data_IF_947023459983
#
_entry.id   IF_947023459983
#
_cell.length_a   1.000
_cell.length_b   1.000
_cell.length_c   1.000
_cell.angle_alpha   90.00
_cell.angle_beta   90.00
_cell.angle_gamma   90.00
#
_symmetry.space_group_name_H-M   'P 1'
#
loop_
_entity.id
_entity.type
_entity.pdbx_description
1 polymer ?
#
# COMPACT_ATOMS: atom_id res chain seq x y z
N UNK A 1 -48.72 -24.62 45.47
CA UNK A 1 -47.64 -23.71 45.94
C UNK A 1 -46.31 -23.41 45.38
N UNK A 2 -46.02 -22.45 44.43
CA UNK A 2 -44.84 -22.54 43.64
C UNK A 2 -44.76 -21.26 44.10
N UNK A 3 -43.26 -21.13 45.24
CA UNK A 3 -42.58 -20.21 45.71
C UNK A 3 -42.13 -18.60 44.78
N UNK A 4 -42.93 -17.38 44.59
CA UNK A 4 -42.16 -16.66 43.63
C UNK A 4 -41.44 -16.45 44.29
N UNK A 5 -39.84 -16.14 43.76
CA UNK A 5 -38.58 -15.50 44.18
C UNK A 5 -38.98 -14.19 43.89
N UNK A 6 -39.46 -13.05 44.68
CA UNK A 6 -39.57 -11.90 44.23
C UNK A 6 -38.01 -11.60 44.17
N UNK A 7 -37.99 -10.46 42.69
CA UNK A 7 -36.58 -9.89 42.67
C UNK A 7 -36.37 -8.38 43.53
N UNK A 8 -34.99 -8.40 44.21
CA UNK A 8 -34.86 -7.08 44.97
C UNK A 8 -34.96 -5.80 43.70
N UNK A 9 -35.34 -5.02 43.72
CA UNK A 9 -35.51 -3.93 43.41
C UNK A 9 -34.42 -2.67 43.37
N UNK A 10 -33.61 -3.04 44.39
CA UNK A 10 -33.23 -2.03 45.10
C UNK A 10 -30.81 -2.43 45.13
N UNK A 11 -30.55 -3.01 43.44
CA UNK A 11 -29.50 -3.28 43.83
C UNK A 11 -28.77 -2.02 43.24
N UNK A 12 -28.47 -0.74 43.95
CA UNK A 12 -27.63 -0.02 43.41
C UNK A 12 -26.47 0.41 41.73
N UNK A 13 -27.40 0.76 41.35
CA UNK A 13 -26.63 1.27 39.80
C UNK A 13 -25.35 1.69 40.09
N UNK A 14 -24.78 0.79 39.61
CA UNK A 14 -23.05 1.02 40.06
C UNK A 14 -22.59 2.45 38.97
N UNK A 15 -22.70 3.82 39.69
CA UNK A 15 -22.60 5.04 39.48
C UNK A 15 -21.44 5.13 38.71
N UNK A 16 -20.01 4.41 38.63
CA UNK A 16 -18.79 5.14 38.57
C UNK A 16 -17.77 3.33 38.13
N UNK A 17 -18.51 3.24 36.24
CA UNK A 17 -17.13 2.26 35.90
C UNK A 17 -15.66 2.87 35.93
N UNK A 18 -14.98 2.10 36.18
CA UNK A 18 -13.77 2.47 36.46
C UNK A 18 -12.84 1.92 35.57
N UNK A 19 -13.10 1.16 34.46
CA UNK A 19 -12.28 1.11 33.21
C UNK A 19 -12.85 1.48 31.73
N UNK A 20 -11.87 1.37 31.14
CA UNK A 20 -12.31 1.60 29.48
C UNK A 20 -13.50 0.49 29.57
N UNK A 21 -13.21 -0.40 29.33
CA UNK A 21 -13.67 -1.96 28.38
C UNK A 21 -15.08 -2.06 29.64
N UNK A 22 -15.32 -1.64 30.84
CA UNK A 22 -16.80 -1.24 31.57
C UNK A 22 -17.48 -0.35 31.14
N UNK A 23 -17.07 0.92 30.58
CA UNK A 23 -17.81 2.34 30.20
C UNK A 23 -17.80 1.93 28.67
N UNK A 24 -17.24 1.25 27.67
CA UNK A 24 -17.66 0.47 26.25
C UNK A 24 -18.37 -0.17 26.20
N UNK A 25 -18.92 -1.32 26.99
CA UNK A 25 -19.94 -2.07 27.72
C UNK A 25 -21.14 -1.77 28.16
N UNK A 26 -21.21 -0.34 28.97
CA UNK A 26 -21.90 0.29 29.14
C UNK A 26 -22.54 0.77 27.84
N UNK A 27 -21.93 1.63 27.00
CA UNK A 27 -22.10 2.59 25.73
C UNK A 27 -22.81 1.48 24.66
N UNK A 28 -22.75 0.01 24.52
CA UNK A 28 -22.77 -0.72 23.73
C UNK A 28 -24.49 -0.97 24.26
N UNK A 29 -24.71 -1.20 25.88
CA UNK A 29 -25.67 -2.03 26.36
C UNK A 29 -26.70 -0.53 26.00
N UNK A 30 -26.91 0.60 26.30
CA UNK A 30 -27.48 1.57 25.89
C UNK A 30 -27.64 1.95 24.45
N UNK A 31 -26.72 2.00 23.84
CA UNK A 31 -26.60 1.57 21.94
C UNK A 31 -28.23 0.95 21.61
N UNK A 32 -27.59 -0.50 22.27
CA UNK A 32 -28.44 -1.98 21.75
C UNK A 32 -30.15 -1.73 22.54
N UNK A 33 -29.87 -1.36 23.72
CA UNK A 33 -31.11 -1.71 24.21
C UNK A 33 -32.32 -0.94 24.53
N UNK A 34 -31.40 1.01 24.45
CA UNK A 34 -32.13 2.16 24.53
C UNK A 34 -32.06 2.83 23.08
N UNK A 35 -31.31 2.73 22.15
CA UNK A 35 -31.22 3.34 20.94
C UNK A 35 -30.43 4.38 21.30
N UNK A 36 -29.52 4.52 22.42
CA UNK A 36 -28.62 5.75 22.44
C UNK A 36 -27.56 5.74 21.73
N UNK A 37 -27.31 6.58 20.92
CA UNK A 37 -25.93 6.85 20.37
C UNK A 37 -24.55 7.10 21.40
N UNK A 38 -23.43 6.48 21.56
CA UNK A 38 -22.22 6.74 22.75
C UNK A 38 -21.85 8.03 22.49
N UNK A 39 -21.55 8.70 22.98
CA UNK A 39 -20.72 9.92 22.73
C UNK A 39 -19.12 9.76 23.57
N UNK A 40 -17.70 10.54 22.58
CA UNK A 40 -16.58 10.01 23.03
C UNK A 40 -15.86 8.77 23.86
N UNK A 41 -16.85 7.78 23.85
CA UNK A 41 -16.33 6.37 24.49
C UNK A 41 -15.88 5.64 23.41
N UNK A 42 -16.26 5.22 22.34
CA UNK A 42 -16.44 4.62 21.14
C UNK A 42 -16.52 5.04 19.90
N UNK A 43 -15.16 4.71 19.01
CA UNK A 43 -14.88 5.46 17.79
C UNK A 43 -15.72 5.79 16.68
N UNK A 44 -16.19 6.49 16.27
CA UNK A 44 -17.37 6.68 14.99
C UNK A 44 -17.60 5.91 14.40
N UNK A 45 -16.00 5.12 13.77
CA UNK A 45 -15.98 4.04 12.77
C UNK A 45 -16.84 2.75 13.08
N UNK A 46 -16.56 2.47 15.00
CA UNK A 46 -17.13 1.49 15.19
C UNK A 46 -18.79 1.60 15.29
N UNK A 47 -19.28 2.86 16.15
CA UNK A 47 -20.71 2.81 15.85
C UNK A 47 -21.37 2.94 14.63
N UNK A 48 -20.72 3.52 13.58
CA UNK A 48 -21.21 3.11 11.96
C UNK A 48 -21.36 1.66 12.14
N UNK A 49 -20.34 1.13 12.01
CA UNK A 49 -20.25 -0.15 11.80
C UNK A 49 -21.28 -0.78 12.93
N UNK A 50 -21.61 -0.91 13.82
CA UNK A 50 -23.01 -0.66 14.73
C UNK A 50 -24.27 -0.99 13.90
N UNK A 51 -24.41 0.74 13.46
CA UNK A 51 -25.40 0.66 13.11
C UNK A 51 -26.15 -0.04 11.25
N UNK A 52 -24.77 -0.36 11.07
CA UNK A 52 -24.53 -1.32 9.73
C UNK A 52 -25.57 -2.31 10.15
N UNK A 53 -24.53 -3.03 10.89
CA UNK A 53 -24.68 -4.94 11.83
C UNK A 53 -26.34 -4.18 12.09
N UNK A 54 -27.00 -3.19 12.97
CA UNK A 54 -28.48 -3.73 13.05
C UNK A 54 -29.71 -3.65 12.24
N UNK A 55 -28.98 -3.36 10.46
CA UNK A 55 -29.58 -3.13 9.27
C UNK A 55 -30.05 -4.57 8.94
N UNK A 56 -28.65 -5.15 8.97
CA UNK A 56 -28.85 -6.60 8.41
C UNK A 56 -29.01 -7.93 9.17
N UNK A 57 -28.85 -7.86 10.51
CA UNK A 57 -28.78 -8.53 12.25
C UNK A 57 -30.23 -8.67 12.78
N UNK A 58 -30.36 -9.55 13.13
CA UNK A 58 -31.71 -9.27 14.37
C UNK A 58 -31.35 -9.27 15.58
N UNK A 59 -30.16 -9.73 16.20
CA UNK A 59 -29.61 -9.86 17.26
C UNK A 59 -27.80 -9.80 17.69
N UNK A 60 -27.07 -9.09 18.69
CA UNK A 60 -26.01 -9.25 19.28
C UNK A 60 -25.82 -10.54 19.40
N UNK A 61 -26.45 -10.93 19.85
CA UNK A 61 -26.66 -12.80 20.62
C UNK A 61 -26.22 -13.81 19.42
N UNK A 62 -26.89 -13.30 18.81
CA UNK A 62 -27.01 -14.90 17.33
C UNK A 62 -25.69 -15.50 17.50
N UNK A 63 -25.83 -16.75 16.89
CA UNK A 63 -24.71 -17.31 16.98
C UNK A 63 -24.02 -17.20 15.98
N UNK A 64 -22.63 -16.69 16.09
CA UNK A 64 -21.57 -16.49 14.44
C UNK A 64 -20.89 -17.96 13.83
N UNK A 65 -21.79 -18.21 12.80
CA UNK A 65 -21.56 -18.92 11.36
C UNK A 65 -20.32 -18.70 10.83
N UNK A 66 -19.25 -19.23 11.16
CA UNK A 66 -18.08 -19.13 10.97
C UNK A 66 -17.61 -20.12 9.47
N UNK A 67 -18.30 -19.58 8.38
CA UNK A 67 -18.18 -20.25 7.06
C UNK A 67 -17.44 -20.52 6.53
N UNK A 68 -16.65 -21.49 5.66
CA UNK A 68 -15.88 -21.48 4.82
C UNK A 68 -16.71 -21.05 3.57
N UNK A 69 -16.12 -20.18 2.69
CA UNK A 69 -16.22 -20.24 1.66
C UNK A 69 -16.10 -21.69 0.30
N UNK A 70 -17.04 -21.41 -0.64
CA UNK A 70 -16.58 -22.95 -1.22
C UNK A 70 -15.28 -22.52 -1.94
N UNK A 71 -14.29 -24.04 -2.10
CA UNK A 71 -13.25 -24.35 -2.26
C UNK A 71 -13.09 -23.36 -3.49
N UNK A 72 -13.79 -23.92 -4.89
CA UNK A 72 -14.03 -22.87 -5.87
C UNK A 72 -13.57 -20.95 -5.70
N UNK A 73 -14.11 -20.67 -4.49
CA UNK A 73 -13.76 -19.24 -4.48
C UNK A 73 -12.72 -18.98 -3.05
N UNK A 74 -12.29 -19.90 -2.34
CA UNK A 74 -10.89 -20.00 -2.34
C UNK A 74 -9.96 -20.02 -2.81
N UNK A 75 -9.59 -20.66 -3.71
CA UNK A 75 -8.90 -20.85 -5.38
C UNK A 75 -8.86 -19.71 -5.92
N UNK A 76 -10.05 -19.21 -5.94
CA UNK A 76 -10.31 -17.81 -6.80
C UNK A 76 -9.81 -16.85 -5.71
N UNK A 77 -9.70 -16.90 -5.03
CA UNK A 77 -9.48 -15.25 -3.89
C UNK A 77 -7.31 -15.93 -4.15
N UNK A 78 -7.09 -16.72 -3.84
CA UNK A 78 -6.04 -16.90 -3.46
C UNK A 78 -5.21 -16.48 -4.60
N UNK A 79 -5.88 -17.03 -6.18
CA UNK A 79 -5.37 -16.62 -6.85
C UNK A 79 -5.17 -15.19 -7.51
N UNK A 80 -6.32 -14.79 -7.48
CA UNK A 80 -6.11 -13.11 -7.61
C UNK A 80 -5.76 -12.27 -6.74
N UNK A 81 -5.44 -13.16 -5.46
CA UNK A 81 -4.51 -12.30 -4.86
C UNK A 81 -3.13 -12.72 -4.44
N UNK A 82 -2.70 -13.26 -5.55
CA UNK A 82 -1.20 -14.03 -5.26
C UNK A 82 -0.26 -12.84 -5.52
N UNK A 83 0.05 -11.70 -6.04
CA UNK A 83 0.97 -10.40 -5.60
C UNK A 83 0.94 -9.78 -4.42
N UNK A 84 -0.38 -9.97 -3.77
CA UNK A 84 -0.47 -9.38 -2.49
C UNK A 84 0.19 -10.43 -1.46
N UNK A 85 -0.30 -12.04 -1.88
CA UNK A 85 0.57 -12.66 -1.15
C UNK A 85 2.40 -13.20 -1.49
N UNK A 86 2.45 -12.70 -2.52
CA UNK A 86 3.88 -12.72 -2.96
C UNK A 86 4.77 -11.58 -2.31
N UNK A 87 3.97 -9.96 -2.05
CA UNK A 87 5.09 -9.32 -1.46
C UNK A 87 4.94 -9.07 0.34
N UNK A 88 3.61 -9.92 0.93
CA UNK A 88 3.33 -9.95 2.08
C UNK A 88 4.36 -11.33 2.59
N UNK A 89 4.92 -12.31 1.81
CA UNK A 89 5.21 -13.61 2.16
C UNK A 89 6.53 -13.36 3.91
N UNK A 90 7.71 -12.61 3.07
CA UNK A 90 8.33 -12.02 4.45
C UNK A 90 8.11 -11.58 5.18
N UNK A 91 7.11 -10.73 5.53
CA UNK A 91 6.76 -9.97 6.40
C UNK A 91 5.70 -10.59 7.00
N UNK A 92 4.84 -11.27 6.59
CA UNK A 92 4.05 -12.44 7.44
C UNK A 92 4.90 -13.11 8.36
N UNK A 93 5.30 -13.89 7.74
CA UNK A 93 6.56 -14.50 8.89
C UNK A 93 7.54 -13.68 9.81
N UNK A 94 8.05 -12.60 9.03
CA UNK A 94 8.51 -11.94 10.31
C UNK A 94 8.06 -11.27 11.37
N UNK A 95 6.24 -11.33 10.99
CA UNK A 95 5.34 -10.50 11.68
C UNK A 95 4.85 -11.77 12.59
N UNK A 96 4.75 -12.78 12.45
CA UNK A 96 4.87 -14.20 13.22
C UNK A 96 6.07 -14.49 14.22
N UNK A 97 7.31 -13.91 13.71
CA UNK A 97 7.95 -14.39 15.00
C UNK A 97 8.67 -13.33 15.93
N UNK A 98 8.17 -12.26 15.18
CA UNK A 98 8.00 -11.24 16.38
C UNK A 98 6.93 -10.95 17.50
N UNK A 99 5.57 -11.92 16.85
CA UNK A 99 4.60 -12.03 17.97
C UNK A 99 5.07 -13.55 18.79
N UNK A 100 6.26 -14.45 18.62
CA UNK A 100 6.14 -15.67 19.02
C UNK A 100 6.48 -15.45 20.70
N UNK A 101 5.86 -16.55 21.14
CA UNK A 101 5.65 -16.39 22.66
C UNK A 101 4.08 -15.40 23.35
N UNK A 102 3.53 -15.16 22.37
CA UNK A 102 2.61 -13.91 22.52
C UNK A 102 1.33 -15.02 21.97
N UNK A 103 0.43 -14.47 22.29
CA UNK A 103 -1.12 -15.41 22.17
C UNK A 103 -1.72 -14.52 20.84
N UNK A 104 -0.89 -13.81 19.74
CA UNK A 104 -1.35 -12.94 18.69
C UNK A 104 -1.65 -14.34 17.70
N UNK A 105 -2.25 -13.45 16.83
CA UNK A 105 -2.74 -14.62 15.48
C UNK A 105 -2.96 -13.55 14.63
N UNK A 106 -1.82 -13.90 13.17
CA UNK A 106 -2.12 -12.52 12.24
C UNK A 106 -2.72 -13.25 10.96
N UNK A 107 -3.62 -12.44 10.75
CA UNK A 107 -4.60 -12.74 9.36
C UNK A 107 -4.21 -11.83 8.66
N UNK A 108 -4.14 -12.59 6.87
CA UNK A 108 -4.43 -11.45 5.82
C UNK A 108 -5.89 -11.86 5.08
N UNK A 109 -6.19 -11.00 5.03
CA UNK A 109 -7.75 -10.68 4.01
C UNK A 109 -7.39 -10.13 2.46
N UNK A 110 -8.38 -10.93 1.58
CA UNK A 110 -8.48 -10.14 0.03
C UNK A 110 -9.52 -9.19 0.72
N UNK A 111 -9.92 -8.27 -0.17
CA UNK A 111 -10.30 -6.68 -0.48
C UNK A 111 -11.55 -6.99 -0.10
N UNK A 112 -12.77 -8.71 -0.25
CA UNK A 112 -13.67 -8.87 0.18
C UNK A 112 -13.72 -9.48 1.83
N UNK A 113 -12.81 -9.44 2.81
CA UNK A 113 -12.88 -10.05 4.03
C UNK A 113 -12.31 -11.55 3.93
N UNK A 114 -12.33 -12.28 3.00
CA UNK A 114 -11.99 -13.82 2.58
C UNK A 114 -10.45 -13.71 3.48
N UNK A 115 -10.56 -14.65 4.28
CA UNK A 115 -8.95 -14.66 5.21
C UNK A 115 -8.22 -15.86 3.66
N UNK A 116 -6.77 -15.23 3.43
CA UNK A 116 -5.79 -15.63 2.39
C UNK A 116 -5.09 -15.97 2.98
N UNK A 117 -4.33 -15.65 3.98
CA UNK A 117 -3.31 -15.96 4.76
C UNK A 117 -3.44 -16.08 6.43
N UNK A 118 -2.91 -17.01 7.33
CA UNK A 118 -3.04 -17.15 8.77
C UNK A 118 -2.04 -17.84 9.25
N UNK A 119 -1.64 -17.05 10.48
CA UNK A 119 -0.37 -17.92 11.26
C UNK A 119 -0.88 -18.53 11.92
N UNK A 120 0.06 -19.42 12.35
CA UNK A 120 -0.48 -21.13 13.03
C UNK A 120 -0.46 -20.58 14.65
N UNK A 121 -1.61 -21.43 15.37
CA UNK A 121 -1.55 -21.15 16.84
C UNK A 121 -0.61 -22.36 17.82
N UNK A 122 -0.14 -21.87 18.62
CA UNK A 122 0.73 -22.53 19.54
C UNK A 122 0.20 -23.56 20.00
N UNK A 123 0.09 -24.85 19.77
CA UNK A 123 -0.56 -25.99 20.16
C UNK A 123 -0.71 -25.87 21.52
N UNK A 124 -0.16 -25.27 22.67
CA UNK A 124 -0.35 -24.89 23.67
C UNK A 124 -1.51 -24.12 24.18
N UNK A 125 -1.87 -23.03 22.99
CA UNK A 125 -3.01 -21.79 22.98
C UNK A 125 -4.37 -22.51 23.39
N UNK A 126 -4.87 -21.93 24.44
CA UNK A 126 -6.36 -22.11 24.56
C UNK A 126 -7.04 -21.39 23.76
N UNK A 127 -7.41 -20.96 22.43
CA UNK A 127 -8.03 -19.91 21.81
C UNK A 127 -9.10 -20.42 20.65
N UNK A 128 -10.14 -21.32 21.32
CA UNK A 128 -11.03 -22.20 20.81
C UNK A 128 -11.85 -21.06 19.44
N UNK A 129 -12.05 -19.97 19.78
CA UNK A 129 -12.71 -19.39 18.79
C UNK A 129 -12.12 -18.68 17.75
N UNK A 130 -10.47 -18.41 17.75
CA UNK A 130 -9.46 -17.68 17.06
C UNK A 130 -9.20 -18.96 16.08
N UNK A 131 -9.38 -20.54 16.39
CA UNK A 131 -9.06 -21.69 16.24
C UNK A 131 -10.30 -22.03 15.01
N UNK A 132 -11.22 -21.20 15.62
CA UNK A 132 -12.48 -21.79 14.09
C UNK A 132 -12.48 -20.31 13.27
N UNK A 133 -12.71 -19.62 13.73
CA UNK A 133 -12.71 -18.26 12.57
C UNK A 133 -11.23 -17.75 11.59
N UNK A 134 -10.04 -18.00 12.01
CA UNK A 134 -9.17 -17.70 11.47
C UNK A 134 -8.24 -18.54 10.43
N UNK A 135 -9.44 -19.35 10.04
CA UNK A 135 -8.98 -20.04 8.74
C UNK A 135 -8.56 -19.66 7.67
N UNK A 136 -7.82 -20.20 6.69
CA UNK A 136 -7.80 -19.64 5.30
C UNK A 136 -9.12 -20.20 4.65
N UNK A 137 -9.84 -18.87 4.05
CA UNK A 137 -11.23 -19.41 3.26
C UNK A 137 -12.15 -19.03 4.15
N UNK A 138 -12.37 -19.01 5.55
CA UNK A 138 -13.31 -17.87 6.55
C UNK A 138 -13.53 -16.65 5.93
N UNK A 139 -14.91 -16.15 5.67
CA UNK A 139 -15.17 -14.96 5.38
C UNK A 139 -15.48 -14.15 6.32
N UNK A 140 -14.63 -13.35 6.86
CA UNK A 140 -14.67 -12.12 7.79
C UNK A 140 -15.35 -11.00 7.63
N UNK A 141 -15.98 -10.82 6.69
CA UNK A 141 -16.34 -9.29 6.46
C UNK A 141 -17.72 -9.04 7.10
N UNK A 142 -17.74 -7.61 7.40
CA UNK A 142 -18.86 -7.29 8.74
C UNK A 142 -20.12 -7.55 8.59
N UNK A 143 -20.30 -8.04 7.03
CA UNK A 143 -21.56 -8.87 6.90
C UNK A 143 -22.13 -9.86 7.61
N UNK A 144 -21.33 -10.55 7.77
CA UNK A 144 -21.18 -11.66 7.88
C UNK A 144 -20.67 -11.85 9.40
N UNK A 145 -19.63 -11.33 9.61
CA UNK A 145 -19.38 -11.88 11.59
C UNK A 145 -19.31 -10.22 12.21
N UNK A 146 -20.51 -9.33 11.91
CA UNK A 146 -20.65 -8.18 12.67
C UNK A 146 -19.42 -7.26 12.29
N UNK A 147 -19.77 -6.32 13.28
CA UNK A 147 -18.86 -5.53 13.63
C UNK A 147 -17.10 -5.87 14.13
N UNK A 148 -16.21 -6.00 13.56
CA UNK A 148 -14.79 -6.52 13.95
C UNK A 148 -13.43 -5.46 12.63
N UNK A 149 -12.28 -5.82 13.41
CA UNK A 149 -11.51 -4.89 12.76
C UNK A 149 -11.46 -4.77 11.20
N UNK A 150 -11.20 -6.42 11.12
CA UNK A 150 -10.84 -5.69 9.16
C UNK A 150 -11.95 -5.53 8.72
N UNK A 151 -13.23 -6.02 9.00
CA UNK A 151 -14.35 -5.75 7.98
C UNK A 151 -14.89 -3.76 8.22
N UNK A 152 -14.14 -3.27 9.52
CA UNK A 152 -14.17 -1.68 9.56
C UNK A 152 -13.26 -1.55 8.49
N UNK A 153 -11.95 -2.11 8.30
CA UNK A 153 -10.96 -1.79 7.34
C UNK A 153 -11.74 -1.54 5.83
N UNK A 154 -12.40 -3.04 5.64
CA UNK A 154 -12.94 -3.49 4.46
C UNK A 154 -13.65 -1.80 3.83
N UNK A 155 -14.56 -1.38 4.94
CA UNK A 155 -15.62 -0.27 4.71
C UNK A 155 -14.87 1.60 4.62
N UNK A 156 -13.78 1.56 5.78
CA UNK A 156 -13.03 2.95 5.50
C UNK A 156 -12.09 2.67 4.90
N UNK A 157 -11.48 1.98 4.45
CA UNK A 157 -10.26 2.20 4.24
C UNK A 157 -9.49 2.55 4.81
N UNK A 158 -9.22 2.63 6.09
CA UNK A 158 -8.67 3.52 7.36
C UNK A 158 -8.58 2.19 8.57
N UNK A 159 -7.27 2.48 9.32
CA UNK A 159 -6.84 1.15 10.12
C UNK A 159 -7.56 1.62 11.64
N UNK A 160 -7.92 0.57 12.02
CA UNK A 160 -8.86 0.41 13.16
C UNK A 160 -8.42 -0.53 13.93
N UNK A 161 -8.84 -0.71 15.55
CA UNK A 161 -8.73 -1.14 16.50
C UNK A 161 -10.45 -1.57 16.78
N UNK A 162 -10.61 -3.10 16.91
CA UNK A 162 -11.63 -3.39 17.91
C UNK A 162 -11.39 -4.15 19.23
N UNK A 163 -12.12 -3.81 19.98
CA UNK A 163 -12.05 -4.46 21.10
C UNK A 163 -13.35 -4.70 21.99
N UNK A 164 -12.85 -6.01 22.44
CA UNK A 164 -14.59 -6.52 23.49
C UNK A 164 -15.42 -6.47 23.06
N UNK A 165 -16.22 -5.14 24.15
CA UNK A 165 -17.87 -4.89 23.70
C UNK A 165 -17.78 -4.50 22.43
N UNK A 166 -17.07 -3.97 21.52
CA UNK A 166 -17.28 -3.05 20.52
C UNK A 166 -17.48 -3.98 19.31
N UNK A 167 -16.75 -5.15 19.89
CA UNK A 167 -17.57 -6.52 18.49
C UNK A 167 -19.39 -6.64 18.64
N UNK A 168 -19.53 -6.68 17.08
CA UNK A 168 -21.29 -7.01 17.32
C UNK A 168 -21.71 -7.81 17.82
N UNK A 169 -21.01 -8.80 17.58
CA UNK A 169 -21.44 -10.22 18.02
C UNK A 169 -20.67 -10.66 19.70
N UNK A 170 -22.10 -11.09 20.76
CA UNK A 170 -21.28 -11.21 22.14
C UNK A 170 -20.62 -11.82 22.42
N UNK A 171 -20.37 -13.23 21.12
CA UNK A 171 -19.55 -14.39 21.30
C UNK A 171 -17.98 -13.69 20.80
N UNK A 172 -17.91 -13.06 20.03
CA UNK A 172 -16.48 -12.34 19.36
C UNK A 172 -15.86 -11.29 20.62
N UNK A 173 -16.54 -10.72 21.85
CA UNK A 173 -16.07 -9.95 22.61
C UNK A 173 -15.06 -10.47 23.71
N UNK A 174 -14.56 -11.61 23.27
CA UNK A 174 -13.36 -12.38 23.95
C UNK A 174 -12.30 -11.98 23.02
N UNK A 175 -12.10 -11.02 21.72
CA UNK A 175 -11.36 -10.46 21.09
C UNK A 175 -11.17 -9.08 20.88
N UNK A 176 -9.57 -8.88 20.73
CA UNK A 176 -9.29 -7.77 20.46
C UNK A 176 -8.32 -7.80 19.24
N UNK A 177 -8.48 -6.78 18.50
CA UNK A 177 -8.39 -6.96 16.89
C UNK A 177 -7.57 -5.74 16.71
N UNK A 178 -6.22 -5.80 15.80
CA UNK A 178 -5.79 -4.77 15.30
C UNK A 178 -6.22 -4.55 14.08
N UNK A 179 -6.16 -3.80 13.19
CA UNK A 179 -6.58 -3.90 10.91
C UNK A 179 -5.84 -2.98 10.63
N UNK A 180 -5.31 -3.09 9.45
CA UNK A 180 -4.60 -1.57 8.84
C UNK A 180 -4.83 -2.27 7.32
N UNK A 181 -5.21 -1.38 6.18
CA UNK A 181 -5.45 -1.63 4.63
C UNK A 181 -3.86 -1.66 4.33
N UNK A 182 -3.98 -2.17 2.84
CA UNK A 182 -2.98 -2.34 1.90
C UNK A 182 -3.40 -1.90 1.03
N UNK A 183 -3.20 -1.23 -0.02
CA UNK A 183 -3.69 -0.51 -1.11
C UNK A 183 -2.85 -1.25 -2.12
N UNK A 184 -3.55 -0.94 -3.46
CA UNK A 184 -2.73 -1.76 -4.54
C UNK A 184 -2.48 0.08 -5.70
N UNK A 185 -1.99 -0.62 -7.03
CA UNK A 185 -1.73 0.61 -7.57
C UNK A 185 -2.54 1.62 -8.37
N UNK A 186 -3.54 1.17 -7.90
CA UNK A 186 -4.64 1.77 -8.11
C UNK A 186 -5.51 2.60 -7.34
N UNK A 187 -4.73 2.41 -6.37
CA UNK A 187 -5.44 3.01 -5.07
C UNK A 187 -6.55 2.36 -4.12
N UNK A 188 -6.89 1.54 -4.56
CA UNK A 188 -8.39 -0.06 -4.34
C UNK A 188 -7.37 -0.87 -2.87
N UNK A 189 -8.56 -0.97 -1.95
CA UNK A 189 -7.84 -1.64 -0.88
C UNK A 189 -7.60 -2.73 -1.88
N UNK A 190 -6.44 -3.65 -1.64
CA UNK A 190 -5.76 -4.83 -2.08
C UNK A 190 -6.22 -5.90 -1.34
N UNK A 191 -6.44 -5.82 0.56
CA UNK A 191 -6.64 -5.90 1.30
C UNK A 191 -6.36 -6.13 2.81
N UNK A 192 -6.68 -6.70 3.41
CA UNK A 192 -6.49 -6.15 5.46
C UNK A 192 -5.53 -7.27 5.82
N UNK A 193 -4.34 -6.39 6.43
CA UNK A 193 -3.95 -7.32 7.99
C UNK A 193 -4.22 -6.81 8.58
N UNK A 194 -4.48 -8.02 10.04
CA UNK A 194 -5.39 -8.41 11.38
C UNK A 194 -4.07 -8.94 11.85
N UNK A 195 -4.14 -8.57 13.53
CA UNK A 195 -3.39 -8.79 14.40
C UNK A 195 -4.84 -8.97 15.39
N UNK A 196 -5.13 -10.34 16.16
CA UNK A 196 -6.06 -10.41 16.44
C UNK A 196 -5.58 -11.49 18.03
N UNK A 197 -5.77 -11.02 19.17
CA UNK A 197 -5.87 -12.43 20.56
C UNK A 197 -7.71 -12.35 21.01
N UNK A 198 -7.49 -13.97 21.41
CA UNK A 198 -8.46 -14.11 22.24
C UNK A 198 -8.31 -14.23 23.41
N UNK A 199 -9.48 -13.70 24.66
CA UNK A 199 -9.38 -14.02 25.77
C UNK A 199 -7.99 -13.02 26.78
N UNK A 200 -7.80 -12.35 25.95
CA UNK A 200 -6.04 -11.51 26.85
C UNK A 200 -6.24 -9.46 25.67
N UNK A 201 -4.99 -9.29 26.09
CA UNK A 201 -4.99 -7.89 25.64
C UNK A 201 -3.28 -8.08 24.63
N UNK A 202 -2.74 -7.03 24.12
CA UNK A 202 -2.01 -6.80 24.09
C UNK A 202 -1.09 -6.29 24.69
N UNK A 203 0.04 -6.47 24.88
CA UNK A 203 1.14 -6.00 25.86
C UNK A 203 2.04 -4.96 25.43
N UNK A 204 1.68 -4.61 23.97
CA UNK A 204 2.45 -3.70 23.39
C UNK A 204 1.12 -2.61 21.83
N UNK A 205 1.47 -1.90 21.59
CA UNK A 205 1.23 -1.25 20.56
C UNK A 205 0.81 -2.15 19.40
N UNK A 206 -0.43 -2.66 19.19
CA UNK A 206 -0.57 -3.92 17.89
C UNK A 206 -0.95 -2.82 16.92
N UNK A 207 -1.69 -1.70 17.35
CA UNK A 207 -2.16 -0.98 15.99
C UNK A 207 -1.05 0.08 15.29
N UNK A 208 0.37 0.42 15.93
CA UNK A 208 1.38 0.55 15.32
C UNK A 208 2.19 -0.62 14.51
N UNK A 209 2.22 -2.10 15.09
CA UNK A 209 2.81 -2.82 14.51
C UNK A 209 2.50 -3.36 13.42
N UNK A 210 1.09 -3.27 13.45
CA UNK A 210 0.30 -4.14 12.52
C UNK A 210 0.40 -2.96 11.56
N UNK A 211 0.05 -1.22 11.39
CA UNK A 211 0.19 -0.43 10.66
C UNK A 211 1.59 -0.38 9.79
N UNK A 212 2.53 -0.41 10.50
CA UNK A 212 3.81 -0.51 9.72
C UNK A 212 4.24 -1.90 9.04
N UNK A 213 3.89 -3.35 9.22
CA UNK A 213 3.66 -4.25 8.75
C UNK A 213 2.93 -3.68 7.48
N UNK A 214 1.56 -3.26 7.29
CA UNK A 214 0.65 -3.32 6.41
C UNK A 214 1.89 -2.30 4.84
N UNK A 215 2.15 -1.46 5.87
CA UNK A 215 2.71 -0.06 4.96
C UNK A 215 4.18 -0.87 4.24
N UNK A 216 4.67 -1.99 4.69
CA UNK A 216 5.87 -2.41 4.01
C UNK A 216 5.41 -3.70 3.28
N UNK A 217 4.04 -4.36 3.31
CA UNK A 217 3.33 -4.86 2.57
C UNK A 217 2.89 -4.12 1.36
N UNK A 218 2.38 -3.38 1.78
CA UNK A 218 1.65 -2.21 0.65
C UNK A 218 3.17 -1.93 0.18
N UNK A 219 4.33 -1.15 0.37
CA UNK A 219 5.24 -0.60 -0.12
C UNK A 219 5.81 -1.81 -1.60
N UNK A 220 5.52 -3.05 -1.10
CA UNK A 220 6.18 -4.27 -1.80
C UNK A 220 5.10 -4.77 -3.06
N UNK A 221 4.11 -4.47 -2.68
CA UNK A 221 2.98 -4.39 -3.85
C UNK A 221 2.73 -3.47 -4.95
N UNK A 222 2.60 -2.15 -4.65
CA UNK A 222 3.02 -1.19 -5.58
C UNK A 222 4.22 -1.79 -6.41
N UNK A 223 5.88 -1.97 -5.33
CA UNK A 223 6.85 -2.24 -6.46
C UNK A 223 6.34 -3.40 -7.42
N UNK A 224 5.80 -4.31 -7.03
CA UNK A 224 5.76 -5.77 -8.16
C UNK A 224 5.01 -5.64 -9.22
N UNK A 225 3.97 -3.86 -8.98
CA UNK A 225 2.65 -4.26 -10.02
C UNK A 225 3.05 -2.88 -10.56
N UNK A 226 4.09 -2.00 -10.24
CA UNK A 226 4.51 -0.95 -11.15
C UNK A 226 5.60 -1.32 -12.40
N UNK A 227 5.20 -2.13 -13.26
CA UNK A 227 5.45 -2.48 -14.90
C UNK A 227 5.75 -1.00 -15.48
N UNK A 228 6.57 -0.96 -16.30
CA UNK A 228 7.15 0.26 -17.26
C UNK A 228 6.94 1.42 -16.17
N UNK A 229 6.62 1.49 -15.04
CA UNK A 229 6.52 3.01 -14.37
C UNK A 229 8.19 3.61 -13.56
N UNK A 230 7.82 4.82 -13.75
CA UNK A 230 9.31 5.82 -12.80
C UNK A 230 8.99 5.38 -11.55
N UNK A 231 9.45 4.62 -10.69
CA UNK A 231 9.08 4.61 -9.09
C UNK A 231 10.17 5.66 -8.50
N UNK A 232 9.40 6.55 -7.84
CA UNK A 232 9.97 7.63 -7.13
C UNK A 232 10.20 7.02 -5.38
N UNK A 233 11.51 7.30 -4.57
CA UNK A 233 11.39 6.74 -3.38
C UNK A 233 12.32 8.56 -3.09
N UNK A 234 11.08 8.71 -1.72
CA UNK A 234 11.64 10.02 -1.63
C UNK A 234 11.09 10.31 0.46
N UNK A 235 11.84 10.80 1.03
CA UNK A 235 11.34 11.25 2.55
C UNK A 235 12.23 13.03 2.85
N UNK A 236 12.04 13.76 3.89
CA UNK A 236 11.97 14.80 4.96
C UNK A 236 12.95 14.61 5.53
N UNK A 237 13.71 13.34 5.74
CA UNK A 237 15.26 13.08 5.95
C UNK A 237 15.55 11.65 5.04
N UNK A 238 16.74 11.68 4.82
CA UNK A 238 17.87 10.82 4.22
C UNK A 238 17.80 9.63 5.26
N UNK A 239 17.69 9.48 5.63
CA UNK A 239 17.86 8.51 6.68
C UNK A 239 16.39 7.30 6.78
N UNK A 240 15.15 8.05 6.89
CA UNK A 240 14.27 7.12 6.33
C UNK A 240 14.01 6.70 4.99
N UNK A 241 14.28 7.01 4.15
CA UNK A 241 14.68 6.09 3.09
C UNK A 241 15.03 4.77 2.79
N UNK A 242 14.53 3.75 2.47
CA UNK A 242 14.55 2.38 2.33
C UNK A 242 13.90 2.18 3.63
N UNK A 243 13.23 2.29 4.46
CA UNK A 243 12.62 2.20 6.24
C UNK A 243 10.52 1.85 5.13
N UNK A 244 10.02 1.31 5.92
CA UNK A 244 8.50 1.48 5.83
C UNK A 244 7.80 3.00 5.83
N UNK A 245 8.94 3.58 6.21
CA UNK A 245 8.18 5.13 6.36
C UNK A 245 8.86 6.15 5.55
N UNK A 246 9.44 5.36 4.17
CA UNK A 246 9.54 6.28 2.83
C UNK A 246 8.13 6.60 2.07
N UNK A 247 8.50 7.86 1.31
CA UNK A 247 7.34 8.00 0.35
C UNK A 247 7.40 7.40 -0.62
N UNK A 248 6.32 6.67 -1.64
CA UNK A 248 6.06 5.92 -2.92
C UNK A 248 5.68 7.21 -4.01
N UNK A 249 6.06 6.78 -5.01
CA UNK A 249 5.63 6.93 -6.03
C UNK A 249 5.21 6.86 -7.26
N UNK A 250 4.55 5.94 -8.33
CA UNK A 250 4.56 5.65 -9.22
C UNK A 250 4.22 6.75 -10.36
N UNK A 251 5.22 6.82 -11.57
CA UNK A 251 4.68 7.74 -12.83
C UNK A 251 4.86 6.86 -14.34
N UNK A 252 3.99 7.28 -14.85
CA UNK A 252 3.49 6.73 -16.19
C UNK A 252 4.19 7.45 -17.17
N UNK A 253 4.44 6.90 -18.68
CA UNK A 253 5.70 7.67 -19.33
C UNK A 253 4.92 8.75 -19.62
N UNK A 254 4.01 9.36 -19.86
CA UNK A 254 3.76 10.95 -19.79
C UNK A 254 3.61 12.00 -18.57
N UNK A 255 4.13 11.47 -17.60
CA UNK A 255 4.53 12.16 -15.97
C UNK A 255 3.69 12.34 -15.42
N UNK A 256 2.78 11.36 -15.37
CA UNK A 256 1.29 11.64 -14.77
C UNK A 256 1.81 10.71 -13.90
N UNK A 257 1.43 11.22 -12.60
CA UNK A 257 1.65 10.25 -11.08
C UNK A 257 0.54 9.70 -11.05
N UNK A 258 0.37 8.36 -11.28
CA UNK A 258 -0.32 7.30 -11.15
C UNK A 258 -0.76 6.51 -9.34
N UNK A 259 0.18 6.65 -8.99
CA UNK A 259 -0.14 6.33 -7.48
C UNK A 259 1.12 7.08 -6.42
N UNK A 260 0.31 7.68 -5.31
CA UNK A 260 0.88 7.79 -4.34
C UNK A 260 0.95 6.67 -2.86
N UNK A 261 1.92 5.69 -1.90
CA UNK A 261 1.60 5.06 -0.47
C UNK A 261 1.22 6.52 -0.16
N UNK A 262 0.81 5.81 1.37
CA UNK A 262 0.26 6.39 2.57
C UNK A 262 0.91 7.65 2.91
N UNK A 263 2.39 7.36 3.02
CA UNK A 263 3.38 8.33 3.51
C UNK A 263 3.22 9.39 2.05
N UNK A 264 3.52 9.48 0.80
CA UNK A 264 3.35 9.85 -0.56
C UNK A 264 2.40 11.17 -0.18
N UNK A 265 1.40 10.56 -0.13
CA UNK A 265 0.35 11.70 0.24
C UNK A 265 0.02 12.64 1.17
N UNK A 266 0.74 12.27 2.31
CA UNK A 266 0.67 12.85 3.45
C UNK A 266 2.03 14.19 3.00
N UNK A 267 2.99 13.64 2.64
CA UNK A 267 4.35 14.61 1.81
C UNK A 267 4.42 15.34 0.94
N UNK A 268 3.39 15.04 0.04
CA UNK A 268 2.84 15.92 -0.82
C UNK A 268 1.56 17.03 -0.32
N UNK A 269 0.93 16.63 0.30
CA UNK A 269 -0.57 16.88 0.68
C UNK A 269 -1.79 17.03 -0.60
N UNK A 270 -0.97 15.70 -2.12
CA UNK A 270 -1.70 15.64 -3.08
C UNK A 270 -2.98 14.70 -2.92
N UNK A 271 -3.92 15.61 -3.35
CA UNK A 271 -5.21 14.85 -3.71
C UNK A 271 -5.07 14.15 -5.08
N UNK A 272 -5.04 12.71 -5.51
CA UNK A 272 -4.66 11.97 -6.22
C UNK A 272 -5.96 11.94 -7.33
N UNK A 273 -6.87 13.13 -7.68
CA UNK A 273 -8.24 13.07 -8.39
C UNK A 273 -7.90 13.21 -9.64
N UNK A 274 -7.53 12.34 -10.67
CA UNK A 274 -7.59 13.01 -12.02
C UNK A 274 -5.88 12.69 -12.31
N UNK A 275 -5.23 11.84 -11.81
CA UNK A 275 -4.07 11.66 -12.28
C UNK A 275 -3.46 12.69 -12.33
N UNK A 276 -2.98 13.78 -11.46
CA UNK A 276 -1.97 14.49 -11.48
C UNK A 276 -0.84 14.96 -11.84
N UNK A 277 -0.25 16.16 -12.82
CA UNK A 277 0.93 15.84 -13.08
C UNK A 277 2.33 15.74 -12.18
N UNK A 278 3.47 15.01 -12.97
CA UNK A 278 4.94 15.07 -12.26
C UNK A 278 4.89 16.89 -11.40
N UNK A 279 4.77 17.76 -12.48
CA UNK A 279 4.87 19.09 -11.97
C UNK A 279 4.31 19.31 -10.82
N UNK A 280 2.53 18.94 -11.13
CA UNK A 280 1.67 19.78 -10.21
C UNK A 280 1.95 18.58 -8.90
N UNK A 281 2.82 17.56 -8.32
CA UNK A 281 3.07 16.98 -7.37
C UNK A 281 4.18 17.22 -6.63
N UNK A 282 5.31 17.43 -7.60
CA UNK A 282 6.57 17.59 -7.24
C UNK A 282 7.55 19.24 -7.72
N UNK A 283 6.60 19.22 -8.53
CA UNK A 283 7.34 20.88 -8.29
C UNK A 283 8.93 20.76 -9.81
N UNK A 284 9.06 19.62 -10.47
CA UNK A 284 9.67 19.56 -10.95
C UNK A 284 9.70 18.79 -12.13
N UNK A 285 9.99 18.92 -13.22
CA UNK A 285 9.85 18.18 -14.72
C UNK A 285 10.15 16.48 -15.05
N UNK A 286 9.39 16.00 -15.70
CA UNK A 286 9.55 14.48 -15.90
C UNK A 286 10.99 14.43 -16.17
N UNK A 287 12.06 14.96 -16.74
CA UNK A 287 12.95 14.94 -17.65
C UNK A 287 14.22 15.30 -16.29
N UNK A 288 13.71 15.61 -15.56
CA UNK A 288 14.87 16.06 -14.18
C UNK A 288 14.81 14.77 -13.61
N UNK A 289 13.60 14.15 -13.17
CA UNK A 289 13.75 12.63 -12.86
C UNK A 289 13.85 11.98 -13.18
N UNK A 290 13.59 11.45 -14.67
CA UNK A 290 14.00 10.67 -15.36
C UNK A 290 15.66 10.38 -15.14
N UNK A 291 15.90 11.14 -14.98
CA UNK A 291 18.10 11.86 -14.45
C UNK A 291 18.23 10.59 -13.34
N UNK A 292 17.43 10.91 -12.51
CA UNK A 292 17.52 9.87 -10.99
C UNK A 292 18.46 8.59 -11.21
N UNK A 293 17.48 8.12 -11.61
CA UNK A 293 17.72 6.52 -11.77
C UNK A 293 19.62 6.11 -11.63
N UNK A 294 19.83 7.30 -12.74
CA UNK A 294 21.28 7.55 -13.86
C UNK A 294 22.30 7.95 -12.53
N UNK A 295 21.57 8.62 -11.55
CA UNK A 295 22.49 8.92 -10.42
C UNK A 295 22.88 8.19 -9.29
N UNK A 296 24.05 7.73 -8.82
CA UNK A 296 23.63 7.49 -7.59
C UNK A 296 23.45 7.92 -6.23
N UNK A 297 23.51 9.57 -6.54
CA UNK A 297 23.40 9.79 -5.38
C UNK A 297 21.81 10.09 -4.90
N UNK A 298 20.90 10.80 -3.62
CA UNK A 298 19.81 11.37 -3.33
C UNK A 298 20.36 12.97 -4.07
N UNK A 299 18.83 13.06 -4.21
CA UNK A 299 18.96 14.58 -4.58
C UNK A 299 18.20 14.88 -3.62
N UNK A 300 18.51 16.60 -3.42
CA UNK A 300 17.38 17.28 -2.59
C UNK A 300 16.20 18.21 -3.53
N UNK A 301 15.30 18.12 -3.42
CA UNK A 301 13.74 18.30 -3.80
C UNK A 301 13.12 19.24 -2.74
N UNK A 302 12.82 20.74 -3.57
CA UNK A 302 11.29 21.69 -2.79
C UNK A 302 10.33 21.02 -3.41
N UNK A 303 9.14 20.28 -2.27
CA UNK A 303 7.79 20.27 -3.37
C UNK A 303 6.70 21.06 -3.34
N UNK A 304 6.06 21.36 -3.51
CA UNK A 304 5.38 22.60 -4.41
C UNK A 304 4.87 23.44 -2.96
N UNK A 305 3.98 22.36 -1.82
CA UNK A 305 4.18 22.94 -0.65
C UNK A 305 5.51 23.41 0.34
N UNK A 306 6.81 22.92 -0.61
CA UNK A 306 7.49 23.79 0.21
C UNK A 306 8.46 23.31 0.68
N UNK A 307 8.15 22.12 1.24
CA UNK A 307 8.70 21.08 2.56
C UNK A 307 10.10 20.55 1.41
N UNK A 308 11.41 20.36 2.02
CA UNK A 308 12.46 19.70 1.03
C UNK A 308 12.65 18.11 1.74
N UNK A 309 12.13 17.57 0.59
CA UNK A 309 12.65 16.01 0.52
C UNK A 309 13.60 16.17 0.00
N UNK A 310 14.01 14.61 -0.03
CA UNK A 310 15.64 13.60 -0.24
C UNK A 310 15.35 12.61 -1.24
N UNK A 311 15.46 12.39 -2.70
CA UNK A 311 15.00 11.69 -3.64
C UNK A 311 15.84 11.17 -4.29
N UNK A 312 15.31 9.72 -4.42
CA UNK A 312 15.95 8.86 -5.77
C UNK A 312 15.03 7.83 -6.85
N UNK A 313 15.34 7.59 -7.74
CA UNK A 313 14.44 7.15 -9.10
C UNK A 313 14.91 5.75 -9.20
N UNK A 314 13.95 4.64 -9.51
CA UNK A 314 14.25 3.22 -9.95
C UNK A 314 13.21 3.16 -11.63
N UNK A 315 13.49 2.97 -12.70
CA UNK A 315 12.58 2.94 -13.44
C UNK A 315 12.89 0.82 -13.73
N UNK A 316 11.65 0.71 -13.45
CA UNK A 316 11.43 -0.95 -13.57
C UNK A 316 10.80 -1.69 -14.92
N UNK A 317 11.95 -2.25 -15.36
CA UNK A 317 11.80 -2.48 -16.48
C UNK A 317 10.52 -3.76 -16.93
N UNK A 318 9.82 -4.02 -18.10
CA UNK A 318 8.25 -4.91 -18.21
C UNK A 318 8.95 -6.51 -17.77
N UNK A 319 9.99 -6.81 -17.22
CA UNK A 319 10.00 -7.89 -16.71
C UNK A 319 10.77 -7.97 -14.96
N UNK A 320 10.44 -6.77 -14.39
CA UNK A 320 10.96 -5.98 -13.16
C UNK A 320 12.36 -6.53 -12.71
N UNK A 321 13.30 -6.76 -13.97
CA UNK A 321 14.28 -5.95 -14.13
C UNK A 321 14.67 -4.64 -13.12
N UNK A 322 15.62 -4.16 -12.43
CA UNK A 322 15.84 -3.15 -11.37
C UNK A 322 16.97 -2.40 -12.04
N UNK A 323 16.84 -1.88 -13.03
CA UNK A 323 18.12 -0.75 -13.69
C UNK A 323 18.94 -0.53 -12.34
N UNK A 324 18.98 -1.09 -11.42
CA UNK A 324 20.17 -0.40 -9.88
C UNK A 324 21.83 -0.25 -10.89
N UNK A 325 22.09 -0.85 -12.13
CA UNK A 325 23.36 -1.01 -12.30
C UNK A 325 23.43 -0.72 -14.23
N UNK A 326 22.86 0.26 -14.42
CA UNK A 326 23.03 1.47 -15.99
C UNK A 326 24.49 1.65 -15.44
N UNK A 327 25.57 1.01 -15.24
CA UNK A 327 26.86 1.73 -14.77
C UNK A 327 27.22 2.86 -15.33
N UNK A 328 27.55 4.11 -14.27
CA UNK A 328 28.40 5.39 -15.05
C UNK A 328 29.89 4.93 -15.53
N UNK A 329 29.83 4.85 -17.04
CA UNK A 329 31.08 5.00 -17.59
C UNK A 329 31.51 6.16 -18.44
N UNK A 330 32.77 6.91 -17.64
CA UNK A 330 33.02 7.62 -17.70
C UNK A 330 33.00 8.86 -18.92
N UNK A 331 32.75 10.14 -18.96
CA UNK A 331 32.46 11.30 -19.44
C UNK A 331 34.07 11.62 -20.06
N UNK A 332 34.66 11.21 -21.77
CA UNK A 332 35.66 11.81 -21.94
C UNK A 332 35.60 13.19 -21.55
N UNK A 333 37.09 13.94 -21.03
CA UNK A 333 37.08 14.78 -20.50
C UNK A 333 37.16 15.79 -21.97
N UNK A 334 36.32 16.54 -21.91
CA UNK A 334 35.95 17.70 -23.07
C UNK A 334 37.31 19.57 -22.47
N UNK A 335 38.38 19.24 -23.11
CA UNK A 335 39.22 20.30 -23.26
C UNK A 335 37.98 21.38 -23.50
N UNK A 336 38.49 22.67 -22.86
CA UNK A 336 37.44 23.96 -22.59
C UNK A 336 37.96 25.02 -23.48
N UNK A 337 37.27 25.68 -24.70
CA UNK A 337 37.19 26.85 -25.40
C UNK A 337 37.12 27.96 -24.65
N UNK A 338 37.80 29.05 -24.60
CA UNK A 338 37.94 30.12 -24.13
C UNK A 338 37.22 31.50 -24.36
N UNK A 339 36.28 31.94 -23.61
CA UNK A 339 35.56 32.64 -24.08
C UNK A 339 35.84 34.00 -24.48
N UNK A 340 34.97 34.93 -25.50
CA UNK A 340 34.58 36.49 -24.64
C UNK A 340 33.53 37.71 -24.31
N UNK A 341 33.40 37.86 -24.09
CA UNK A 341 32.32 38.96 -23.66
C UNK A 341 31.61 39.67 -24.19
N UNK A 342 30.12 39.74 -23.67
CA UNK A 342 28.72 40.44 -23.53
C UNK A 342 28.92 41.91 -24.17
N UNK A 343 28.01 42.00 -24.70
CA UNK A 343 26.57 42.99 -24.98
C UNK A 343 26.10 44.27 -24.99
N UNK A 344 25.20 45.03 -25.34
CA UNK A 344 23.92 44.56 -25.43
C UNK A 344 23.18 44.92 -26.22
N UNK A 345 21.74 44.69 -26.74
CA UNK A 345 20.48 45.12 -26.59
C UNK A 345 19.60 45.27 -27.90
N UNK A 346 18.75 44.74 -28.37
CA UNK A 346 17.22 44.61 -28.60
C UNK A 346 16.35 46.24 -28.70
N UNK A 347 14.81 46.17 -29.27
CA UNK A 347 14.09 44.60 -29.53
C UNK A 347 13.07 44.87 -30.94
N UNK A 348 12.00 44.46 -31.57
CA UNK A 348 10.48 43.94 -31.39
C UNK A 348 10.74 44.22 -32.51
N UNK A 349 9.70 42.63 -33.57
CA UNK A 349 8.27 42.60 -33.55
C UNK A 349 7.72 40.97 -34.03
N UNK A 350 6.74 41.05 -33.49
CA UNK A 350 5.97 39.95 -33.65
C UNK A 350 5.20 40.02 -34.73
N UNK A 351 4.54 38.88 -35.80
CA UNK A 351 3.80 37.27 -35.15
C UNK A 351 4.05 36.50 -36.36
N UNK A 352 2.73 35.35 -36.02
CA UNK A 352 1.66 34.65 -35.21
C UNK A 352 1.74 33.47 -35.20
N UNK A 353 0.59 33.04 -34.32
CA UNK A 353 0.48 31.43 -34.07
C UNK A 353 -0.12 30.65 -34.94
N UNK A 354 0.45 28.90 -35.12
CA UNK A 354 -0.53 28.01 -35.60
C UNK A 354 -0.77 26.87 -34.77
N UNK A 355 -1.74 26.35 -34.14
CA UNK A 355 -2.01 25.19 -33.76
C UNK A 355 -2.06 23.94 -34.64
N UNK A 356 -1.51 22.97 -34.19
CA UNK A 356 -2.09 21.55 -33.96
C UNK A 356 -1.21 20.19 -33.65
N UNK A 357 -1.70 19.89 -32.82
CA UNK A 357 -1.83 18.10 -32.64
C UNK A 357 -0.31 17.47 -32.35
N UNK A 358 -0.93 17.29 -31.19
CA UNK A 358 0.99 15.65 -30.94
C UNK A 358 0.01 15.30 -29.79
N UNK A 359 -0.67 14.01 -29.84
CA UNK A 359 -1.10 12.76 -28.93
C UNK A 359 0.17 11.95 -29.37
N UNK A 360 1.09 12.17 -30.58
CA UNK A 360 1.54 10.93 -30.53
C UNK A 360 2.95 10.67 -30.37
N UNK A 361 3.59 11.65 -30.03
CA UNK A 361 5.31 12.21 -29.63
C UNK A 361 5.82 11.02 -28.53
N UNK A 362 4.61 11.17 -27.59
CA UNK A 362 4.99 10.92 -25.92
C UNK A 362 5.06 9.54 -25.47
N UNK A 363 4.74 8.49 -25.80
CA UNK A 363 4.50 7.37 -25.67
C UNK A 363 6.03 6.70 -26.76
N UNK A 364 6.80 7.66 -27.39
CA UNK A 364 7.66 7.47 -28.38
C UNK A 364 8.95 8.12 -26.81
N UNK A 365 8.59 8.57 -26.21
CA UNK A 365 9.89 9.29 -25.58
C UNK A 365 10.28 8.39 -24.60
N UNK A 366 9.31 7.17 -23.93
CA UNK A 366 9.96 6.42 -22.74
C UNK A 366 10.56 5.29 -23.17
N UNK A 367 10.14 4.40 -24.60
CA UNK A 367 10.61 3.76 -25.24
C UNK A 367 12.14 4.22 -25.85
N UNK A 368 12.39 5.39 -26.20
CA UNK A 368 13.14 5.70 -27.04
C UNK A 368 13.79 6.22 -26.52
N UNK A 369 13.59 6.53 -25.48
CA UNK A 369 14.55 6.75 -24.03
C UNK A 369 14.91 5.52 -23.23
N UNK A 370 14.65 4.45 -23.32
CA UNK A 370 14.76 2.81 -23.33
C UNK A 370 15.66 2.44 -24.13
N UNK A 371 15.21 2.57 -25.39
CA UNK A 371 15.86 1.99 -26.63
C UNK A 371 17.50 3.05 -26.67
N UNK A 372 17.44 4.63 -26.23
CA UNK A 372 19.02 5.44 -26.02
C UNK A 372 19.67 4.79 -25.51
N UNK A 373 19.33 4.22 -23.85
CA UNK A 373 19.81 3.42 -22.69
C UNK A 373 20.62 2.25 -23.23
N UNK A 374 20.29 1.10 -24.11
CA UNK A 374 20.53 0.03 -24.80
C UNK A 374 21.77 0.56 -25.45
N UNK A 375 21.57 1.46 -26.67
CA UNK A 375 22.12 1.83 -27.70
C UNK A 375 23.26 2.28 -27.12
N UNK A 376 23.20 3.28 -26.02
CA UNK A 376 24.55 3.69 -25.48
C UNK A 376 25.33 3.04 -24.84
N UNK A 377 24.03 1.88 -24.20
CA UNK A 377 25.41 1.46 -23.27
C UNK A 377 26.10 0.12 -24.28
N UNK A 378 25.46 -0.19 -25.44
CA UNK A 378 26.03 -1.06 -26.15
C UNK A 378 27.27 -0.37 -27.01
N UNK A 379 27.00 0.79 -27.42
CA UNK A 379 28.10 1.64 -27.81
C UNK A 379 29.32 1.72 -26.94
N UNK A 380 29.06 2.11 -25.39
CA UNK A 380 30.19 1.96 -24.49
C UNK A 380 30.80 1.12 -23.96
N UNK A 381 30.04 -0.46 -24.50
CA UNK A 381 30.53 -1.56 -24.66
C UNK A 381 31.36 -1.98 -25.62
N UNK A 382 31.25 -0.96 -26.48
CA UNK A 382 31.92 -1.63 -27.97
C UNK A 382 31.53 -2.77 -28.76
N UNK A 383 30.08 -2.39 -29.12
CA UNK A 383 29.05 -3.45 -29.21
C UNK A 383 29.01 -5.04 -28.05
N UNK A 384 29.75 -5.20 -27.63
CA UNK A 384 29.53 -6.84 -26.88
C UNK A 384 27.94 -6.91 -26.33
N UNK A 385 27.22 -7.46 -26.70
CA UNK A 385 26.22 -7.97 -26.16
C UNK A 385 25.72 -8.24 -24.51
N UNK A 386 26.87 -9.15 -24.35
CA UNK A 386 27.34 -9.81 -22.85
C UNK A 386 27.46 -9.28 -22.16
N UNK A 387 28.19 -7.76 -22.42
CA UNK A 387 28.90 -7.10 -21.66
C UNK A 387 27.81 -5.83 -21.18
N UNK A 388 27.22 -5.30 -21.92
CA UNK A 388 26.12 -4.16 -22.39
C UNK A 388 24.68 -4.84 -21.44
N UNK A 389 24.53 -6.38 -21.76
CA UNK A 389 23.60 -6.56 -20.76
C UNK A 389 23.65 -7.09 -19.29
N UNK A 390 24.91 -7.38 -19.27
CA UNK A 390 25.25 -7.13 -17.58
C UNK A 390 24.95 -5.70 -17.25
N UNK A 391 25.47 -4.91 -17.94
CA UNK A 391 25.81 -3.52 -17.33
C UNK A 391 24.27 -3.21 -17.37
N UNK A 392 22.84 -3.63 -17.76
CA UNK A 392 21.55 -3.16 -17.76
C UNK A 392 20.70 -4.18 -16.90
N UNK A 393 21.28 -5.07 -16.49
CA UNK A 393 20.73 -6.13 -15.45
C UNK A 393 19.58 -6.78 -16.31
N UNK A 394 19.63 -7.29 -17.32
CA UNK A 394 19.02 -7.96 -18.29
C UNK A 394 19.65 -8.94 -19.05
N UNK A 395 18.46 -9.98 -19.58
CA UNK A 395 19.39 -11.24 -20.32
C UNK A 395 19.73 -11.14 -21.54
N UNK A 396 20.58 -11.91 -21.94
CA UNK A 396 21.69 -11.78 -23.43
C UNK A 396 20.26 -12.02 -24.49
N UNK A 397 19.69 -13.03 -24.38
CA UNK A 397 18.53 -13.37 -25.51
C UNK A 397 17.53 -12.26 -25.58
N UNK A 398 17.10 -11.11 -24.31
CA UNK A 398 16.26 -10.23 -24.34
C UNK A 398 16.64 -8.85 -25.49
N UNK A 399 17.84 -8.52 -25.02
CA UNK A 399 19.14 -7.94 -25.77
C UNK A 399 18.76 -7.89 -27.30
N UNK A 400 19.05 -9.26 -27.59
CA UNK A 400 18.57 -9.73 -29.00
C UNK A 400 17.84 -9.54 -29.87
N UNK A 401 16.48 -9.95 -28.75
CA UNK A 401 15.16 -9.82 -29.18
C UNK A 401 14.51 -8.58 -29.48
N UNK A 402 14.98 -7.69 -28.87
CA UNK A 402 14.79 -5.85 -28.78
C UNK A 402 16.00 -5.69 -30.27
N UNK A 403 17.28 -5.58 -29.90
CA UNK A 403 17.66 -5.52 -31.60
C UNK A 403 17.50 -5.89 -32.73
N UNK A 404 16.66 -7.12 -32.62
CA UNK A 404 16.14 -7.56 -33.72
C UNK A 404 14.65 -6.83 -34.28
N UNK A 405 13.65 -6.24 -33.69
CA UNK A 405 12.56 -5.52 -33.82
C UNK A 405 12.78 -4.39 -34.67
N UNK A 406 13.59 -3.84 -34.56
CA UNK A 406 14.19 -2.71 -35.17
C UNK A 406 15.23 -2.73 -36.26
N UNK A 407 14.15 -3.54 -37.57
CA UNK A 407 15.17 -3.31 -39.11
C UNK A 407 15.79 -2.30 -39.70
N UNK A 408 17.32 -1.53 -39.37
CA UNK A 408 17.69 -0.67 -40.51
C UNK A 408 17.29 -0.82 -41.73
N UNK A 409 16.77 0.45 -42.41
CA UNK A 409 16.63 0.33 -44.21
C UNK A 409 17.58 0.03 -44.83
N UNK A 410 17.83 -1.82 -44.80
CA UNK A 410 18.56 -2.06 -46.14
C UNK A 410 18.88 -0.83 -47.56
N UNK A 411 20.26 -0.95 -47.90
CA UNK A 411 20.99 0.05 -48.80
C UNK A 411 20.22 -0.24 -50.04
N UNK A 412 19.81 0.77 -50.80
CA UNK A 412 18.74 0.66 -51.86
C UNK A 412 19.97 0.22 -52.76
N UNK A 413 19.39 -0.70 -53.68
CA UNK A 413 19.72 -1.21 -54.71
C UNK A 413 19.47 -0.48 -55.87
N UNK A 414 20.90 -0.78 -57.01
CA UNK A 414 20.72 -0.28 -58.29
C UNK A 414 20.18 -0.05 -59.14
#
# INVERSE_FOLDING_TARGET
MPTTSTGHPDAPRQLFFKTTEQRTALARQRFFDEGARPSGLVGEAVIQSWLRCCKTHQSPVEAVSFEHVSRSRVHASLNRNRQLLQAGNHELNNLEAALGGTDCRVLLTDAQGVIIHATQLPQASQQPLLKTASRVGVNIAEDHIGTNAPGIVVRTGEACTVTGAEHFFQCLQTLHCAAAPIRDIHGQLAGVLDVSIEAGRFHFDAASVVGMYATTIENRLLQLQSVEHLVLRFQASPTLLDTPLEALAGIDARGRVLWLNGVGRRLTGCRMQGQPTVEEVFGTTLDKLLGLPRQRQVQTLHLPNGLGVWMKGTLTASDGADFKHAVAFSRPVAEAPMAPPAAPADPEQAAPLEADADAGDMHATLLDHKQRLIETTLANCGGNIAKAARALGVSRGMLYRRLRKDPSPGPAAD
#
